data_IF_782566747547
#
_entry.id   IF_782566747547
#
_cell.length_a   1.000
_cell.length_b   1.000
_cell.length_c   1.000
_cell.angle_alpha   90.00
_cell.angle_beta   90.00
_cell.angle_gamma   90.00
#
_symmetry.space_group_name_H-M   'P 1'
#
loop_
_entity.id
_entity.type
_entity.pdbx_description
1 polymer ?
#
# COMPACT_ATOMS: atom_id res chain seq x y z
N UNK A 1 9.51 4.13 -14.74
CA UNK A 1 7.96 4.63 -15.01
C UNK A 1 7.69 5.25 -13.83
N UNK A 2 6.83 5.60 -13.78
CA UNK A 2 6.18 7.02 -13.06
C UNK A 2 4.46 5.77 -12.33
N UNK A 3 4.63 5.64 -10.66
CA UNK A 3 3.85 5.01 -9.88
C UNK A 3 3.74 5.42 -8.66
N UNK A 4 2.81 5.53 -9.07
CA UNK A 4 1.53 6.08 -7.55
C UNK A 4 1.58 4.69 -6.81
N UNK A 5 1.85 5.03 -4.67
CA UNK A 5 1.96 4.13 -4.10
C UNK A 5 0.74 4.63 -3.10
N UNK A 6 -0.43 3.82 -2.78
CA UNK A 6 -1.21 4.26 -1.90
C UNK A 6 -1.91 3.56 -0.98
N UNK A 7 -2.81 3.80 -0.01
CA UNK A 7 -4.00 3.46 0.83
C UNK A 7 -4.89 3.48 0.17
N UNK A 8 -6.35 2.66 0.30
CA UNK A 8 -7.58 2.62 -0.22
C UNK A 8 -7.93 4.10 0.68
N UNK A 9 -8.23 5.18 -0.25
CA UNK A 9 -8.75 6.59 0.66
C UNK A 9 -10.34 5.89 1.56
N UNK A 10 -10.65 6.56 2.54
CA UNK A 10 -12.07 6.97 3.51
C UNK A 10 -12.45 7.46 2.64
N UNK A 11 -13.85 7.29 2.51
CA UNK A 11 -14.97 8.38 2.61
C UNK A 11 -14.78 9.76 3.34
N UNK A 12 -15.24 10.57 2.57
CA UNK A 12 -15.46 11.88 3.96
C UNK A 12 -16.57 11.53 5.34
N UNK A 13 -17.39 10.61 4.33
CA UNK A 13 -18.39 9.88 5.58
C UNK A 13 -17.38 8.60 6.08
N UNK A 14 -16.09 8.22 6.14
CA UNK A 14 -15.45 7.57 6.83
C UNK A 14 -14.28 7.55 7.20
N UNK A 15 -13.62 9.06 7.36
CA UNK A 15 -12.54 9.97 7.69
C UNK A 15 -12.50 9.61 9.36
N UNK A 16 -13.70 9.16 9.52
CA UNK A 16 -14.57 9.81 11.06
C UNK A 16 -14.20 8.74 12.23
N UNK A 17 -13.94 9.81 13.44
CA UNK A 17 -14.24 9.82 14.81
C UNK A 17 -16.29 8.96 14.94
N UNK A 18 -16.68 9.73 13.56
CA UNK A 18 -18.43 9.85 13.67
C UNK A 18 -19.24 8.50 13.17
N UNK A 19 -19.58 7.53 14.21
CA UNK A 19 -20.83 7.14 14.19
C UNK A 19 -21.09 8.64 13.99
N UNK A 20 -22.38 8.30 13.12
CA UNK A 20 -23.57 9.33 13.18
C UNK A 20 -24.18 9.42 14.48
N UNK A 21 -23.90 10.41 15.09
CA UNK A 21 -25.24 11.22 15.92
C UNK A 21 -24.42 11.25 17.37
N UNK A 22 -23.10 10.50 17.74
CA UNK A 22 -22.64 10.77 19.43
C UNK A 22 -21.55 12.26 19.38
N UNK A 23 -21.98 12.61 20.95
CA UNK A 23 -21.22 13.41 21.51
C UNK A 23 -19.91 13.77 21.08
N UNK A 24 -19.10 12.20 20.63
CA UNK A 24 -17.31 12.81 20.50
C UNK A 24 -17.01 13.25 19.19
N UNK A 25 -17.90 12.90 18.39
CA UNK A 25 -17.42 13.49 16.96
C UNK A 25 -17.16 15.20 16.83
N UNK A 26 -17.89 15.97 17.74
CA UNK A 26 -17.89 16.83 17.94
C UNK A 26 -16.24 17.57 18.30
N UNK A 27 -15.79 16.57 19.51
CA UNK A 27 -15.13 16.75 20.00
C UNK A 27 -13.96 16.89 19.15
N UNK A 28 -13.60 15.41 18.60
CA UNK A 28 -12.44 15.13 17.62
C UNK A 28 -12.35 16.42 16.17
N UNK A 29 -13.69 16.36 15.89
CA UNK A 29 -13.32 17.97 14.31
C UNK A 29 -13.01 18.44 15.53
N UNK A 30 -13.38 19.24 16.62
CA UNK A 30 -12.88 19.87 17.00
C UNK A 30 -10.92 20.00 17.79
N UNK A 31 -10.77 18.85 17.89
CA UNK A 31 -9.34 18.82 18.09
C UNK A 31 -8.61 18.99 16.64
N UNK A 32 -9.18 18.22 15.76
CA UNK A 32 -8.24 18.05 14.51
C UNK A 32 -8.59 20.21 13.97
N UNK A 33 -9.61 20.15 14.00
CA UNK A 33 -9.54 21.59 13.65
C UNK A 33 -8.86 22.79 14.69
N UNK A 34 -8.48 22.60 15.71
CA UNK A 34 -7.75 23.40 16.82
C UNK A 34 -6.28 22.84 16.53
N UNK A 35 -5.85 21.71 15.79
CA UNK A 35 -4.77 21.37 15.87
C UNK A 35 -3.87 21.14 14.50
N UNK A 36 -4.70 21.39 13.50
CA UNK A 36 -4.03 20.75 12.07
C UNK A 36 -4.05 20.00 11.62
N UNK A 37 -3.74 18.92 12.39
CA UNK A 37 -3.75 17.28 12.08
C UNK A 37 -4.54 16.24 12.57
N UNK A 38 -4.87 15.03 12.35
CA UNK A 38 -5.62 13.80 13.21
C UNK A 38 -4.46 12.59 13.92
N UNK A 39 -4.69 12.85 15.18
CA UNK A 39 -3.58 12.15 15.92
C UNK A 39 -4.07 10.94 15.95
N UNK A 40 -2.75 10.17 15.49
CA UNK A 40 -2.74 8.59 15.49
C UNK A 40 -2.44 8.03 13.83
N UNK A 41 -2.17 9.24 12.86
CA UNK A 41 -1.91 8.56 11.78
C UNK A 41 -0.86 8.51 11.71
N UNK A 42 -0.33 7.30 10.90
CA UNK A 42 1.30 6.74 10.79
C UNK A 42 1.38 6.79 9.54
N UNK A 43 2.55 7.35 8.72
CA UNK A 43 3.06 6.82 7.01
C UNK A 43 2.74 5.61 6.91
N UNK A 44 2.72 4.42 6.05
CA UNK A 44 2.70 2.99 5.74
C UNK A 44 4.07 2.86 5.14
N UNK A 45 4.93 2.51 6.60
CA UNK A 45 6.06 2.06 6.16
C UNK A 45 6.48 1.28 5.24
N UNK A 46 5.56 0.03 4.79
CA UNK A 46 5.76 -1.15 3.83
C UNK A 46 5.78 -0.09 2.62
N UNK A 47 5.18 0.87 2.31
CA UNK A 47 5.17 1.46 1.20
C UNK A 47 5.95 2.54 0.93
N UNK A 48 6.21 2.83 2.01
CA UNK A 48 8.06 4.01 1.89
C UNK A 48 9.43 3.02 1.84
N UNK A 49 9.50 1.45 1.78
CA UNK A 49 9.96 0.86 1.27
C UNK A 49 10.03 0.46 0.10
N UNK A 50 9.01 0.16 0.00
CA UNK A 50 8.75 -0.16 -1.85
C UNK A 50 9.31 0.84 -2.14
N UNK A 51 8.66 2.40 -2.16
CA UNK A 51 9.22 3.56 -2.84
C UNK A 51 10.76 4.07 -3.44
N UNK A 52 11.34 3.56 -1.90
CA UNK A 52 13.00 2.92 -1.61
C UNK A 52 13.27 2.22 -2.81
N UNK A 53 12.58 0.75 -2.58
CA UNK A 53 13.18 0.07 -3.49
C UNK A 53 13.34 0.48 -5.49
N UNK A 54 11.93 0.72 -4.97
CA UNK A 54 11.30 1.29 -7.16
C UNK A 54 12.14 2.60 -7.27
N UNK A 55 12.75 3.59 -6.54
CA UNK A 55 13.63 4.64 -6.70
C UNK A 55 14.93 4.45 -7.18
N UNK A 56 15.68 3.48 -6.31
CA UNK A 56 16.86 2.51 -6.44
C UNK A 56 16.99 1.94 -7.41
N UNK A 57 15.87 1.10 -8.14
CA UNK A 57 15.76 0.88 -9.59
C UNK A 57 15.76 1.66 -10.34
N UNK A 58 15.84 2.95 -10.44
CA UNK A 58 15.29 4.00 -11.80
C UNK A 58 14.10 4.92 -11.45
N UNK A 59 12.76 4.21 -10.88
CA UNK A 59 11.62 4.63 -11.55
C UNK A 59 11.43 5.79 -10.70
N UNK A 60 10.39 6.18 -10.60
CA UNK A 60 9.89 7.79 -10.27
C UNK A 60 8.87 7.06 -9.22
N UNK A 61 8.36 7.57 -7.64
CA UNK A 61 7.51 7.33 -7.39
C UNK A 61 6.66 8.28 -6.33
N UNK A 62 5.67 7.85 -6.49
CA UNK A 62 4.25 9.42 -5.48
C UNK A 62 4.06 8.59 -4.57
N UNK A 63 3.44 9.09 -3.63
CA UNK A 63 2.62 8.30 -2.43
C UNK A 63 1.33 9.47 -1.99
N UNK A 64 0.15 8.44 -1.94
CA UNK A 64 -0.62 9.29 -1.12
C UNK A 64 -1.27 8.17 -0.33
N UNK A 65 -1.79 8.75 1.02
CA UNK A 65 -2.26 7.98 2.00
C UNK A 65 -3.94 8.20 1.88
N UNK A 66 -4.90 7.30 2.01
CA UNK A 66 -6.04 7.56 1.92
C UNK A 66 -7.07 8.10 3.69
N UNK A 67 -5.96 8.27 4.36
CA UNK A 67 -6.37 8.90 5.59
C UNK A 67 -6.25 10.32 5.52
N UNK A 68 -5.54 10.82 5.01
CA UNK A 68 -5.05 12.13 5.04
C UNK A 68 -5.40 12.50 3.07
N UNK A 69 -5.98 11.99 2.42
CA UNK A 69 -6.01 12.25 0.99
C UNK A 69 -8.02 11.73 0.13
N UNK A 70 -8.15 12.49 -0.77
CA UNK A 70 -9.49 11.93 -0.88
C UNK A 70 -9.32 11.44 -2.48
N UNK A 71 -10.15 10.44 -3.01
CA UNK A 71 -10.31 9.71 -4.73
C UNK A 71 -10.10 11.02 -5.29
N UNK A 72 -10.47 12.12 -5.32
CA UNK A 72 -10.39 13.23 -6.28
C UNK A 72 -8.70 13.85 -6.09
N UNK A 73 -8.20 13.64 -5.35
CA UNK A 73 -6.74 13.95 -5.07
C UNK A 73 -5.66 12.45 -5.71
N UNK A 74 -6.50 11.74 -5.60
CA UNK A 74 -5.71 10.60 -6.25
C UNK A 74 -5.84 10.71 -7.84
N UNK A 75 -6.95 10.99 -8.59
CA UNK A 75 -7.26 10.80 -9.43
C UNK A 75 -6.63 12.04 -10.16
N UNK A 76 -6.35 13.08 -9.59
CA UNK A 76 -5.25 14.59 -10.06
C UNK A 76 -4.12 14.08 -9.99
N UNK A 77 -3.60 13.47 -9.06
CA UNK A 77 -2.23 13.05 -9.02
C UNK A 77 -2.01 12.22 -10.28
N UNK A 78 -2.91 11.22 -10.59
CA UNK A 78 -2.70 10.41 -11.94
C UNK A 78 -2.73 11.24 -13.29
N UNK A 79 -3.51 11.95 -12.91
CA UNK A 79 -3.63 12.64 -14.37
C UNK A 79 -2.00 13.65 -14.73
N UNK A 80 -1.92 14.27 -13.50
CA UNK A 80 -0.94 15.79 -13.72
C UNK A 80 0.54 14.96 -13.77
N UNK A 81 0.43 13.70 -13.14
CA UNK A 81 2.27 12.89 -12.62
C UNK A 81 1.77 12.50 -13.98
N UNK A 82 1.33 11.93 -14.69
CA UNK A 82 1.15 10.80 -15.98
C UNK A 82 1.22 10.25 -15.45
N UNK A 83 1.01 9.03 -14.22
CA UNK A 83 0.74 8.32 -13.28
C UNK A 83 0.73 7.10 -14.48
N UNK A 84 1.58 5.50 -14.73
CA UNK A 84 1.00 4.39 -15.33
C UNK A 84 1.03 3.55 -14.41
N UNK A 85 1.39 3.31 -13.16
CA UNK A 85 1.53 2.12 -12.28
C UNK A 85 0.68 2.87 -11.03
N UNK A 86 -0.60 1.84 -10.34
CA UNK A 86 -0.62 2.44 -8.93
C UNK A 86 -1.18 1.04 -8.12
N UNK A 87 -0.04 1.30 -7.04
CA UNK A 87 0.07 -0.05 -6.12
C UNK A 87 -0.80 1.04 -5.28
N UNK A 88 -1.27 -0.25 -4.99
CA UNK A 88 -2.76 -0.18 -3.70
C UNK A 88 -2.23 -1.13 -2.73
N UNK A 89 -2.00 -0.80 -1.32
CA UNK A 89 -1.48 -1.51 -0.02
C UNK A 89 -3.00 -1.95 0.26
N UNK A 90 -3.38 -3.16 0.49
CA UNK A 90 -4.42 -3.51 1.18
C UNK A 90 -4.99 -4.48 2.48
N UNK A 91 -5.63 -3.97 3.32
CA UNK A 91 -5.86 -4.94 4.65
C UNK A 91 -7.38 -5.49 4.56
N UNK A 92 -7.23 -6.49 5.35
CA UNK A 92 -8.73 -6.73 5.52
C UNK A 92 -9.99 -6.04 5.77
N UNK A 93 -9.67 -5.19 6.78
CA UNK A 93 -10.57 -4.70 6.96
C UNK A 93 -10.84 -2.93 5.48
N UNK A 94 -10.24 -2.58 5.05
CA UNK A 94 -10.29 -1.50 3.84
C UNK A 94 -10.27 -2.66 1.86
N UNK A 95 -10.62 -3.42 2.14
CA UNK A 95 -10.37 -4.32 0.82
C UNK A 95 -11.81 -3.46 0.50
N UNK A 96 -12.60 -3.43 0.72
CA UNK A 96 -14.15 -2.97 -0.03
C UNK A 96 -13.98 -1.66 -0.62
N UNK A 97 -12.81 -0.87 0.47
CA UNK A 97 -12.62 0.38 -0.22
C UNK A 97 -11.85 0.67 -1.06
N UNK A 98 -10.98 -0.47 -1.16
CA UNK A 98 -9.64 -0.30 -2.67
C UNK A 98 -10.00 -1.34 -3.93
N UNK A 99 -11.58 -1.92 -3.60
CA UNK A 99 -11.89 -2.61 -5.18
C UNK A 99 -13.01 -1.23 -5.10
N UNK A 100 -13.28 -0.19 -4.66
CA UNK A 100 -14.30 0.78 -5.08
C UNK A 100 -13.14 1.61 -5.78
N UNK A 101 -11.99 2.02 -5.07
CA UNK A 101 -10.92 3.03 -5.74
C UNK A 101 -10.45 2.66 -6.69
N UNK A 102 -10.09 1.19 -6.94
CA UNK A 102 -9.46 0.99 -8.17
C UNK A 102 -10.49 0.45 -9.34
N UNK A 103 -11.81 0.16 -9.23
CA UNK A 103 -13.20 0.88 -10.19
C UNK A 103 -12.79 2.01 -10.70
N UNK A 104 -13.33 3.11 -9.78
CA UNK A 104 -13.26 4.40 -9.96
C UNK A 104 -11.76 5.05 -10.72
N UNK A 105 -10.63 4.36 -10.51
CA UNK A 105 -9.39 4.93 -11.49
C UNK A 105 -9.32 4.24 -12.84
N UNK A 106 -10.05 3.18 -12.74
CA UNK A 106 -9.89 2.55 -13.95
C UNK A 106 -10.97 2.71 -14.89
N UNK A 107 -12.17 3.14 -14.62
CA UNK A 107 -13.51 3.71 -15.42
C UNK A 107 -12.68 5.14 -15.69
N UNK A 108 -12.09 5.94 -15.28
CA UNK A 108 -11.25 6.65 -15.45
C UNK A 108 -9.95 6.53 -16.60
N UNK A 109 -9.05 5.86 -16.03
CA UNK A 109 -7.55 5.83 -16.37
C UNK A 109 -8.00 4.34 -16.63
N UNK A 110 -8.23 3.41 -18.09
CA UNK A 110 -7.99 2.01 -18.41
C UNK A 110 -6.78 1.74 -18.76
N UNK A 111 -5.91 2.44 -19.08
CA UNK A 111 -4.28 2.26 -19.44
C UNK A 111 -3.48 1.78 -18.04
N UNK A 112 -3.83 2.56 -17.11
CA UNK A 112 -3.39 2.55 -15.79
C UNK A 112 -3.32 1.29 -15.30
N UNK A 113 -2.04 0.23 -15.13
CA UNK A 113 -2.33 -0.76 -14.23
C UNK A 113 -2.10 -0.85 -12.90
N UNK A 114 -2.77 -1.54 -12.86
CA UNK A 114 -3.35 -1.47 -11.29
C UNK A 114 -2.39 -2.82 -10.16
N UNK A 115 -1.42 -2.65 -9.21
CA UNK A 115 -0.68 -3.57 -8.76
C UNK A 115 -1.80 -3.66 -7.34
N UNK A 116 -2.04 -4.44 -6.73
CA UNK A 116 -2.44 -4.92 -5.06
C UNK A 116 -1.30 -5.36 -4.28
N UNK A 117 -1.39 -5.23 -3.21
CA UNK A 117 -0.17 -5.72 -2.23
C UNK A 117 -0.96 -5.77 -0.82
N UNK A 118 -0.04 -6.20 0.05
CA UNK A 118 -0.31 -6.13 1.28
C UNK A 118 -0.85 -7.29 2.32
N UNK A 119 -1.55 -7.70 3.13
CA UNK A 119 -2.12 -8.86 3.67
C UNK A 119 -3.50 -9.17 3.18
N UNK A 120 -4.17 -8.03 2.84
CA UNK A 120 -5.35 -9.24 2.48
C UNK A 120 -5.02 -9.99 0.87
N UNK A 121 -4.51 -9.03 -0.18
CA UNK A 121 -3.58 -9.89 -1.03
C UNK A 121 -2.62 -10.90 -0.97
N UNK A 122 -1.62 -10.84 -0.06
CA UNK A 122 -1.10 -12.27 0.58
C UNK A 122 -1.94 -13.27 1.19
N UNK A 123 -3.14 -13.34 1.84
CA UNK A 123 -3.89 -13.84 2.45
C UNK A 123 -4.81 -14.74 1.47
N UNK A 124 -5.28 -14.03 0.23
CA UNK A 124 -6.30 -13.80 -0.46
C UNK A 124 -5.89 -14.88 -1.85
N UNK A 125 -5.06 -14.51 -2.09
CA UNK A 125 -4.32 -14.70 -3.67
C UNK A 125 -5.05 -14.61 -4.25
N UNK A 126 -5.58 -15.49 -5.14
CA UNK A 126 -6.19 -15.83 -6.45
C UNK A 126 -7.99 -14.85 -6.42
N UNK A 127 -8.05 -15.45 -5.20
CA UNK A 127 -9.85 -14.54 -4.64
C UNK A 127 -9.84 -12.75 -5.29
N UNK A 128 -8.75 -12.41 -4.68
CA UNK A 128 -8.48 -10.94 -4.65
C UNK A 128 -8.76 -10.43 -6.22
N UNK A 129 -8.22 -11.15 -7.00
CA UNK A 129 -8.27 -10.97 -8.38
C UNK A 129 -9.89 -11.45 -9.06
N UNK A 130 -10.26 -12.24 -8.44
CA UNK A 130 -11.70 -12.45 -8.72
C UNK A 130 -12.49 -11.78 -8.32
N UNK A 131 -12.18 -11.12 -7.23
CA UNK A 131 -13.56 -10.03 -6.61
C UNK A 131 -13.25 -8.89 -6.98
N UNK A 132 -12.26 -8.65 -7.39
CA UNK A 132 -11.69 -6.96 -7.78
C UNK A 132 -11.31 -7.59 -9.63
N UNK A 133 -12.12 -7.52 -10.69
CA UNK A 133 -11.93 -7.98 -12.05
C UNK A 133 -10.92 -6.58 -12.71
N UNK A 134 -11.18 -5.25 -12.67
CA UNK A 134 -10.11 -4.52 -12.59
C UNK A 134 -8.92 -3.92 -12.08
N UNK A 135 -8.34 -5.23 -11.31
CA UNK A 135 -7.08 -5.33 -11.06
C UNK A 135 -6.26 -6.20 -11.54
N UNK A 136 -5.01 -5.71 -12.03
CA UNK A 136 -4.22 -5.68 -13.18
C UNK A 136 -2.98 -7.06 -12.84
N UNK A 137 -3.23 -7.01 -11.65
CA UNK A 137 -1.65 -7.71 -10.78
C UNK A 137 -1.55 -7.77 -9.53
N UNK A 138 -0.93 -8.69 -8.93
CA UNK A 138 -1.14 -9.00 -7.32
C UNK A 138 0.30 -9.46 -7.04
N UNK A 139 0.64 -8.60 -5.83
CA UNK A 139 2.24 -8.90 -5.07
C UNK A 139 1.84 -9.67 -3.95
N UNK A 140 2.37 -11.34 -3.34
CA UNK A 140 1.89 -11.37 -2.35
C UNK A 140 3.47 -12.10 -1.49
N UNK A 141 3.38 -12.09 -0.04
CA UNK A 141 4.36 -12.32 0.46
C UNK A 141 5.21 -11.12 0.96
N UNK A 142 6.66 -11.03 0.45
CA UNK A 142 7.74 -10.02 0.25
C UNK A 142 8.04 -9.07 -0.67
N UNK A 143 7.69 -7.72 -0.93
CA UNK A 143 7.11 -7.38 -1.89
C UNK A 143 8.11 -6.33 -2.37
N UNK A 144 9.28 -6.16 -1.83
CA UNK A 144 10.05 -5.04 -2.48
C UNK A 144 10.80 -5.84 -3.05
N UNK A 145 11.10 -6.45 -3.59
CA UNK A 145 12.33 -6.87 -4.81
C UNK A 145 11.45 -7.24 -5.91
N UNK A 146 9.94 -8.27 -5.26
CA UNK A 146 8.92 -8.87 -6.77
C UNK A 146 8.70 -7.93 -7.24
N UNK A 147 8.24 -6.13 -6.51
CA UNK A 147 7.61 -5.30 -7.15
C UNK A 147 8.67 -4.55 -8.26
N UNK A 148 9.59 -4.53 -7.61
CA UNK A 148 11.37 -4.11 -8.59
C UNK A 148 10.95 -4.71 -9.83
N UNK A 149 11.06 -6.48 -9.75
CA UNK A 149 10.93 -7.42 -10.89
C UNK A 149 9.64 -6.97 -12.01
N UNK A 150 9.14 -6.94 -11.40
CA UNK A 150 7.37 -6.71 -11.86
C UNK A 150 7.24 -5.34 -12.46
N UNK A 151 7.86 -4.29 -11.93
CA UNK A 151 7.38 -3.25 -12.62
C UNK A 151 8.47 -2.89 -13.68
N UNK A 152 9.92 -3.54 -13.55
CA UNK A 152 10.66 -3.43 -15.18
C UNK A 152 10.52 -4.13 -15.96
N UNK A 153 9.72 -5.16 -15.85
CA UNK A 153 9.45 -6.25 -17.01
C UNK A 153 8.10 -5.52 -17.81
N UNK A 154 7.40 -5.07 -16.63
CA UNK A 154 6.42 -4.04 -17.52
C UNK A 154 6.77 -3.22 -18.28
N UNK A 155 8.15 -2.16 -17.54
CA UNK A 155 8.65 -1.04 -18.67
C UNK A 155 9.24 -1.81 -19.62
N UNK A 156 9.48 -2.57 -19.53
CA UNK A 156 10.37 -3.33 -21.16
C UNK A 156 9.46 -3.98 -21.65
N UNK A 157 7.97 -4.19 -21.32
CA UNK A 157 7.43 -5.22 -21.98
C UNK A 157 7.69 -6.69 -22.52
N UNK A 158 8.02 -7.38 -21.05
CA UNK A 158 8.88 -8.66 -21.38
C UNK A 158 7.75 -9.45 -20.56
N UNK A 159 7.72 -11.01 -20.75
CA UNK A 159 6.63 -11.61 -20.19
C UNK A 159 7.19 -11.25 -18.28
N UNK A 160 5.75 -11.62 -18.15
CA UNK A 160 5.78 -11.62 -16.66
C UNK A 160 5.57 -13.19 -15.82
N UNK A 161 5.52 -14.24 -16.25
CA UNK A 161 5.94 -15.70 -16.08
C UNK A 161 7.14 -15.42 -15.50
N UNK A 162 7.42 -16.56 -14.39
CA UNK A 162 8.36 -16.30 -13.11
C UNK A 162 8.74 -15.51 -12.20
N UNK A 163 8.10 -14.00 -12.64
CA UNK A 163 8.26 -13.36 -11.40
C UNK A 163 7.37 -13.12 -10.33
N UNK A 164 8.98 -13.89 -9.33
CA UNK A 164 8.62 -14.27 -8.06
C UNK A 164 7.54 -13.73 -6.88
N UNK A 165 6.75 -14.61 -6.32
CA UNK A 165 5.76 -13.46 -5.49
C UNK A 165 4.51 -12.41 -5.95
N UNK A 166 4.48 -12.74 -7.69
CA UNK A 166 3.08 -12.34 -8.20
C UNK A 166 2.28 -13.25 -9.22
N UNK A 167 0.84 -12.12 -8.97
CA UNK A 167 -0.13 -13.11 -9.75
C UNK A 167 -0.27 -12.01 -10.46
N UNK A 168 -0.66 -12.74 -11.99
CA UNK A 168 -0.90 -11.59 -12.31
C UNK A 168 -2.03 -12.16 -14.02
N UNK A 169 -3.38 -11.35 -14.75
CA UNK A 169 -4.51 -11.88 -15.49
C UNK A 169 -3.77 -11.73 -16.97
N UNK A 170 -4.00 -12.32 -17.47
CA UNK A 170 -3.39 -13.52 -19.13
C UNK A 170 -4.32 -13.59 -19.22
N UNK A 171 -5.09 -12.84 -20.79
CA UNK A 171 -6.21 -13.83 -21.87
C UNK A 171 -7.62 -14.50 -20.64
N UNK A 172 -7.85 -13.47 -19.57
CA UNK A 172 -8.89 -13.97 -19.17
C UNK A 172 -8.34 -14.88 -17.59
N UNK A 173 -7.66 -15.82 -18.01
CA UNK A 173 -7.12 -16.45 -16.66
C UNK A 173 -5.85 -15.80 -15.82
N UNK A 174 -6.27 -16.17 -14.84
CA UNK A 174 -5.50 -15.58 -13.38
C UNK A 174 -3.78 -16.92 -13.59
N UNK A 175 -3.15 -15.74 -13.59
CA UNK A 175 -1.75 -16.88 -13.62
C UNK A 175 -0.61 -16.41 -12.09
N UNK A 176 -0.87 -17.69 -11.68
CA UNK A 176 0.45 -17.46 -10.42
C UNK A 176 1.39 -18.21 -10.39
N UNK A 177 2.89 -16.80 -10.56
CA UNK A 177 3.89 -17.05 -10.35
C UNK A 177 4.42 -17.65 -8.74
N UNK A 178 5.53 -18.80 -9.10
CA UNK A 178 6.54 -19.22 -7.79
C UNK A 178 6.43 -18.26 -6.52
N UNK A 179 6.30 -18.40 -5.02
CA UNK A 179 6.47 -17.91 -3.69
C UNK A 179 8.08 -17.08 -4.11
N UNK A 180 8.15 -15.66 -3.62
CA UNK A 180 9.49 -15.40 -2.95
C UNK A 180 9.83 -16.37 -1.82
N UNK A 181 11.25 -16.77 -2.39
CA UNK A 181 11.58 -17.55 -0.98
C UNK A 181 11.85 -16.41 0.23
N UNK A 182 11.52 -16.92 0.97
CA UNK A 182 12.00 -16.29 2.91
C UNK A 182 13.59 -14.98 2.70
N UNK A 183 13.45 -14.03 2.53
CA UNK A 183 14.73 -13.31 2.42
C UNK A 183 15.28 -13.41 3.73
N UNK A 184 16.40 -13.85 4.07
CA UNK A 184 16.56 -13.75 4.88
C UNK A 184 17.74 -12.59 5.51
N UNK A 185 18.15 -11.50 4.59
CA UNK A 185 18.98 -10.59 4.45
C UNK A 185 17.95 -9.17 4.52
N UNK A 186 18.04 -8.71 5.77
CA UNK A 186 17.32 -7.33 5.92
C UNK A 186 17.97 -6.24 5.43
N UNK A 187 19.58 -6.89 5.71
CA UNK A 187 20.73 -5.48 5.60
C UNK A 187 20.70 -4.86 4.04
N UNK A 188 19.87 -5.60 3.38
CA UNK A 188 20.27 -5.51 1.74
C UNK A 188 19.04 -4.04 1.46
N UNK A 189 17.88 -4.03 1.98
CA UNK A 189 16.46 -3.32 2.47
C UNK A 189 17.25 -1.44 2.21
N UNK A 190 16.92 -0.55 1.33
CA UNK A 190 16.98 0.25 1.44
C UNK A 190 16.11 1.45 2.90
N UNK A 191 16.90 2.02 3.01
CA UNK A 191 16.33 2.81 4.28
C UNK A 191 14.47 3.49 4.01
N UNK A 192 13.36 3.65 4.50
CA UNK A 192 12.14 3.73 4.22
C UNK A 192 12.61 5.47 3.62
N UNK A 193 12.05 5.42 2.14
CA UNK A 193 11.97 6.82 1.82
C UNK A 193 11.14 7.66 2.13
N UNK A 194 11.47 8.42 3.49
CA UNK A 194 10.89 9.36 4.30
C UNK A 194 10.70 11.11 3.07
N UNK A 195 11.42 11.27 2.04
CA UNK A 195 11.15 12.46 1.11
C UNK A 195 9.89 12.00 -0.05
N UNK A 196 9.57 10.90 -0.11
CA UNK A 196 8.25 10.72 -0.99
C UNK A 196 6.74 11.65 -0.04
N UNK A 197 7.27 11.57 1.47
CA UNK A 197 5.90 12.17 1.59
C UNK A 197 5.78 13.84 1.42
N UNK A 198 6.81 14.65 1.73
CA UNK A 198 6.89 15.69 0.65
C UNK A 198 6.37 16.28 2.29
N UNK A 199 5.03 17.33 1.41
CA UNK A 199 4.72 18.31 2.51
C UNK A 199 3.95 17.61 3.21
N UNK A 200 3.44 16.57 3.42
CA UNK A 200 2.52 15.60 3.77
C UNK A 200 3.40 15.23 5.65
N UNK A 201 4.34 15.59 5.46
CA UNK A 201 5.77 15.03 6.85
C UNK A 201 4.96 15.49 8.16
N UNK A 202 4.16 16.62 8.00
CA UNK A 202 4.43 16.68 9.14
C UNK A 202 2.61 16.56 9.74
N UNK A 203 1.75 16.40 8.67
CA UNK A 203 0.47 15.00 8.77
C UNK A 203 0.54 14.20 9.71
N UNK A 204 1.35 13.31 9.78
CA UNK A 204 2.00 13.03 10.55
C UNK A 204 1.83 12.35 11.65
N UNK A 205 1.08 12.58 12.47
CA UNK A 205 1.53 12.63 14.01
C UNK A 205 1.24 11.63 14.65
N UNK A 206 1.84 10.41 15.57
CA UNK A 206 1.45 9.49 16.59
C UNK A 206 0.29 9.72 16.92
N UNK A 207 -0.29 9.20 18.09
CA UNK A 207 -0.85 9.18 18.73
C UNK A 207 -0.09 9.70 19.94
N UNK A 208 -0.46 10.68 20.80
CA UNK A 208 0.48 11.10 22.28
C UNK A 208 1.10 10.26 23.24
N UNK A 209 0.12 8.73 23.18
CA UNK A 209 0.38 8.26 24.42
C UNK A 209 1.60 7.47 23.51
N UNK A 210 2.10 7.18 22.53
CA UNK A 210 3.70 6.59 21.86
C UNK A 210 4.75 7.13 21.83
N UNK A 211 4.80 8.86 22.39
CA UNK A 211 6.37 9.42 22.25
C UNK A 211 6.28 10.58 23.34
N UNK A 212 7.19 10.84 23.40
CA UNK A 212 7.63 12.15 24.78
C UNK A 212 7.46 13.23 23.77
N UNK A 213 8.50 13.24 22.75
CA UNK A 213 8.73 14.65 22.09
C UNK A 213 8.77 14.04 20.35
N UNK A 214 8.63 15.05 19.17
CA UNK A 214 9.02 15.10 17.60
C UNK A 214 10.25 15.69 17.20
N UNK A 215 10.63 14.86 16.15
CA UNK A 215 10.13 14.01 15.85
C UNK A 215 9.96 12.74 16.04
N UNK A 216 9.46 11.53 15.35
CA UNK A 216 9.34 10.38 15.89
C UNK A 216 9.70 9.61 14.75
N UNK A 217 9.90 8.92 14.45
CA UNK A 217 10.65 7.95 13.46
C UNK A 217 10.53 6.48 14.12
N UNK A 218 10.11 5.46 12.86
CA UNK A 218 9.64 4.08 13.61
C UNK A 218 10.67 3.23 12.80
N UNK A 219 11.47 2.50 12.67
CA UNK A 219 12.41 1.62 11.54
C UNK A 219 12.07 0.08 12.03
N UNK A 220 11.70 -0.54 11.25
CA UNK A 220 11.58 -1.74 11.10
C UNK A 220 13.20 -2.41 11.24
N UNK A 221 13.58 -3.24 12.28
CA UNK A 221 14.93 -3.52 12.64
C UNK A 221 14.35 -5.39 12.37
N UNK A 222 13.45 -5.84 12.66
CA UNK A 222 13.54 -7.45 11.79
C UNK A 222 12.45 -7.22 11.31
N UNK A 223 11.90 -8.35 10.19
CA UNK A 223 10.93 -8.70 9.54
C UNK A 223 10.31 -10.24 10.32
N UNK A 224 11.55 -11.10 10.71
CA UNK A 224 11.42 -12.21 11.71
C UNK A 224 10.86 -12.18 12.92
N UNK A 225 9.69 -13.35 12.96
CA UNK A 225 8.85 -13.23 14.18
C UNK A 225 9.34 -13.84 15.35
N UNK A 226 10.53 -13.58 15.63
CA UNK A 226 10.71 -14.54 17.21
C UNK A 226 10.93 -13.46 18.47
N UNK A 227 10.76 -12.31 17.88
CA UNK A 227 10.74 -11.04 19.40
C UNK A 227 9.61 -9.89 18.38
N UNK A 228 8.91 -9.19 19.58
CA UNK A 228 7.54 -8.24 19.29
C UNK A 228 8.21 -7.07 18.74
N UNK A 229 8.02 -6.44 17.62
CA UNK A 229 7.41 -4.84 17.09
C UNK A 229 5.87 -4.48 16.83
N UNK A 230 5.51 -3.35 17.32
CA UNK A 230 4.14 -3.46 17.44
C UNK A 230 3.74 -3.44 15.63
N UNK A 231 2.47 -4.12 15.33
CA UNK A 231 1.38 -3.91 14.09
C UNK A 231 2.51 -4.04 13.07
N UNK A 232 2.85 -5.06 12.63
CA UNK A 232 2.85 -5.50 10.58
C UNK A 232 2.61 -7.50 11.24
N UNK A 233 1.36 -7.42 10.40
CA UNK A 233 0.87 -8.82 10.19
C UNK A 233 0.99 -9.64 9.36
N UNK A 234 1.88 -10.73 10.01
CA UNK A 234 2.76 -12.02 8.95
C UNK A 234 2.06 -12.67 7.44
N UNK A 235 2.36 -12.73 6.76
CA UNK A 235 2.32 -13.62 5.53
C UNK A 235 1.34 -14.79 6.28
N UNK A 236 0.03 -15.29 5.95
CA UNK A 236 -0.61 -16.25 6.05
C UNK A 236 -0.01 -17.48 5.47
N UNK A 237 1.00 -18.13 6.25
CA UNK A 237 1.38 -19.68 6.46
C UNK A 237 0.28 -21.08 6.01
N UNK A 238 -0.33 -21.05 4.94
CA UNK A 238 -1.21 -21.74 4.23
C UNK A 238 0.03 -23.21 3.97
N UNK A 239 0.21 -23.71 5.14
CA UNK A 239 1.07 -25.09 5.27
C UNK A 239 0.03 -25.84 4.46
N UNK A 240 -0.17 -26.33 2.91
CA UNK A 240 -0.37 -27.31 2.17
C UNK A 240 -0.04 -28.74 2.84
N UNK A 241 -0.89 -29.46 3.31
CA UNK A 241 -0.68 -30.93 3.90
C UNK A 241 -1.14 -31.94 3.31
N UNK A 242 0.65 -32.32 2.63
CA UNK A 242 0.13 -33.34 2.18
C UNK A 242 -0.20 -34.66 2.46
N UNK A 243 -1.39 -35.32 2.37
CA UNK A 243 -1.92 -36.33 2.38
C UNK A 243 -3.37 -36.77 1.77
#
# INVERSE_FOLDING_TARGET
MRILLMTPTVNDDERRPDVIGSSKSKLWNRVRDRFGFTPGITPSYGLLYLSAALKKAGHETFYLDGNITSIDQVLTCISTQNIEVVGVSTLTFNWQRAKINIKTIKDIFPVVKIIIGGINATCLLEKCLEESPETDLLVYGEGEESIVELVNRLENKTELNGTLGTLYRSNGNIIKNPPYPVNKNLDNLPFPDLEVLGKNIDRYRPAPMFYKKLPHASILVQEDARLSVLLSVRSCGAQAGSA
#
